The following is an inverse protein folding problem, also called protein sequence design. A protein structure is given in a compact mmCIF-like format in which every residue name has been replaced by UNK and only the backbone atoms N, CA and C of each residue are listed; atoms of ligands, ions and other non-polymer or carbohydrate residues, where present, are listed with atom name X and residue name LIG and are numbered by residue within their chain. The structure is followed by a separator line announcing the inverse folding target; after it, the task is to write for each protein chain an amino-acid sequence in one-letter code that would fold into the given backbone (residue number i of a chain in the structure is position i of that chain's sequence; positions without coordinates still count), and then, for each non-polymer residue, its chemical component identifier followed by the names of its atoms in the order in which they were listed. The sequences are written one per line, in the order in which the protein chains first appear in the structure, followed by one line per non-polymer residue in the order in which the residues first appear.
data_IF_325377956061
#
_entry.id   IF_325377956061
#
_cell.length_a   1.000
_cell.length_b   1.000
_cell.length_c   1.000
_cell.angle_alpha   90.00
_cell.angle_beta   90.00
_cell.angle_gamma   90.00
#
_symmetry.space_group_name_H-M   'P 1'
#
loop_
_entity.id
_entity.type
_entity.pdbx_description
1 polymer ?
#
# COMPACT_ATOMS: atom_id res chain seq x y z
N UNK A 1 -1.17 17.28 0.02
CA UNK A 1 -1.99 16.75 -1.85
C UNK A 1 -1.65 15.29 -1.23
N UNK A 2 -2.52 14.62 -2.00
CA UNK A 2 -2.82 13.17 -1.73
C UNK A 2 -2.31 12.44 -2.81
N UNK A 3 -1.67 11.86 -3.25
CA UNK A 3 -0.96 10.99 -4.16
C UNK A 3 -1.44 9.80 -4.41
N UNK A 4 -2.79 9.63 -4.84
CA UNK A 4 -2.93 8.62 -5.40
C UNK A 4 -2.49 7.48 -6.23
N UNK A 5 -2.51 6.59 -5.95
CA UNK A 5 -1.44 5.78 -6.96
C UNK A 5 -2.83 4.26 -6.65
N UNK A 6 -2.23 3.54 -8.13
CA UNK A 6 -2.51 2.08 -8.38
C UNK A 6 -2.11 1.29 -7.73
N UNK A 7 -2.83 0.01 -7.35
CA UNK A 7 -2.51 -0.74 -6.02
C UNK A 7 -0.58 -0.95 -6.87
N UNK A 8 -0.44 -1.70 -7.79
CA UNK A 8 0.93 -1.88 -8.13
C UNK A 8 1.62 -0.67 -8.28
N UNK A 9 1.66 0.40 -8.42
CA UNK A 9 2.39 1.71 -7.81
C UNK A 9 2.57 2.16 -6.22
N UNK A 10 1.78 1.80 -5.71
CA UNK A 10 1.68 2.24 -4.69
C UNK A 10 2.21 0.84 -3.64
N UNK A 11 2.15 -0.62 -4.22
CA UNK A 11 3.43 -1.65 -3.90
C UNK A 11 4.70 -1.71 -3.95
N UNK A 12 4.97 -0.47 -5.41
CA UNK A 12 6.42 -0.62 -5.62
C UNK A 12 6.70 0.48 -5.03
N UNK A 13 5.96 1.86 -4.55
CA UNK A 13 6.39 2.88 -3.91
C UNK A 13 6.78 2.57 -2.19
N UNK A 14 6.00 1.50 -1.77
CA UNK A 14 6.51 1.20 -0.18
C UNK A 14 7.71 -0.13 -0.30
N UNK A 15 7.89 -0.63 -1.81
CA UNK A 15 9.05 -1.60 -1.55
C UNK A 15 8.57 -2.79 -1.42
N UNK A 16 6.97 -3.10 -1.14
CA UNK A 16 6.72 -4.20 -0.83
C UNK A 16 6.14 -5.17 -2.18
N UNK A 17 6.97 -6.89 -1.90
CA UNK A 17 6.66 -7.31 -2.99
C UNK A 17 4.58 -7.55 -3.08
N UNK A 18 4.45 -7.57 -4.43
CA UNK A 18 3.01 -7.29 -4.83
C UNK A 18 2.06 -8.61 -4.08
N UNK A 19 2.74 -10.05 -3.74
CA UNK A 19 2.21 -10.68 -3.33
C UNK A 19 2.04 -10.55 -1.80
N UNK A 20 3.00 -10.05 -1.09
CA UNK A 20 2.26 -9.64 0.41
C UNK A 20 1.90 -8.17 0.60
N UNK A 21 1.72 -7.75 -0.44
CA UNK A 21 0.57 -6.42 -0.58
C UNK A 21 -0.92 -7.32 -1.08
N UNK A 22 -0.95 -7.60 -1.95
CA UNK A 22 -2.19 -8.40 -1.92
C UNK A 22 -2.44 -10.01 -0.80
N UNK A 23 -2.08 -10.20 -0.11
CA UNK A 23 -1.69 -11.02 0.98
C UNK A 23 -2.31 -10.38 2.53
N UNK A 24 -1.95 -9.08 2.58
CA UNK A 24 -2.27 -8.24 3.55
C UNK A 24 -3.57 -7.40 3.27
N UNK A 25 -3.94 -7.16 2.01
CA UNK A 25 -4.71 -6.59 1.53
C UNK A 25 -6.46 -7.66 1.75
N UNK A 26 -5.74 -8.84 1.22
CA UNK A 26 -7.16 -10.00 1.67
C UNK A 26 -7.24 -10.10 3.04
N UNK A 27 -5.95 -10.56 3.78
CA UNK A 27 -5.99 -10.32 5.32
C UNK A 27 -6.98 -9.20 6.00
N UNK A 28 -6.81 -8.27 5.47
CA UNK A 28 -7.39 -6.94 6.03
C UNK A 28 -8.72 -7.06 5.48
N UNK A 29 -9.47 -7.68 5.23
CA UNK A 29 -11.11 -8.17 4.83
C UNK A 29 -11.47 -6.84 3.62
N UNK A 30 -11.27 -5.91 4.10
CA UNK A 30 -11.71 -4.67 3.56
C UNK A 30 -11.33 -3.28 3.87
N UNK A 31 -10.21 -2.79 3.88
CA UNK A 31 -9.62 -1.58 4.67
C UNK A 31 -8.16 -1.10 4.40
N UNK A 32 -8.19 -1.11 2.92
CA UNK A 32 -6.87 0.02 2.09
C UNK A 32 -8.40 1.11 1.58
N UNK A 33 -8.21 1.98 2.00
CA UNK A 33 -9.21 3.21 1.20
C UNK A 33 -8.61 3.77 -0.04
N UNK A 34 -9.69 2.42 -1.02
CA UNK A 34 -9.22 2.70 -2.22
C UNK A 34 -10.54 3.97 -2.67
N UNK A 35 -10.27 4.85 -3.58
CA UNK A 35 -10.99 6.21 -4.29
C UNK A 35 -11.18 5.49 -5.78
N UNK A 36 -12.08 5.22 -6.22
CA UNK A 36 -12.67 5.24 -7.73
C UNK A 36 -12.50 6.21 -8.19
N UNK A 37 -11.65 6.39 -8.95
CA UNK A 37 -11.47 7.58 -9.97
C UNK A 37 -11.67 6.92 -11.77
N UNK A 38 -12.85 7.47 -12.17
CA UNK A 38 -13.15 6.21 -13.15
C UNK A 38 -12.99 4.94 -12.93
N UNK A 39 -12.54 4.46 -13.86
CA UNK A 39 -12.51 2.71 -14.25
C UNK A 39 -11.33 2.34 -13.34
N UNK A 40 -10.56 3.44 -12.99
CA UNK A 40 -9.29 2.95 -11.79
C UNK A 40 -9.61 3.12 -10.76
N UNK A 41 -9.29 2.11 -9.43
CA UNK A 41 -9.25 2.20 -7.88
C UNK A 41 -7.70 2.46 -7.80
N UNK A 42 -7.69 3.76 -7.25
CA UNK A 42 -6.43 4.25 -6.65
C UNK A 42 -6.17 3.99 -5.10
N UNK A 43 -5.48 3.79 -4.34
CA UNK A 43 -5.15 4.47 -2.90
C UNK A 43 -3.99 5.30 -2.71
N UNK A 44 -4.24 5.36 -1.18
CA UNK A 44 -2.94 6.74 -0.99
C UNK A 44 -1.86 5.88 -0.53
N UNK A 45 -0.83 5.54 -0.66
CA UNK A 45 0.29 4.69 -0.01
C UNK A 45 0.59 5.38 1.11
N UNK A 46 0.23 6.72 1.60
CA UNK A 46 0.59 6.61 3.42
C UNK A 46 -0.18 5.87 4.01
N UNK A 47 -1.92 5.85 3.89
CA UNK A 47 -2.60 5.53 4.47
C UNK A 47 -2.74 3.85 4.16
N UNK A 48 -1.68 3.09 3.19
CA UNK A 48 -1.47 1.96 2.69
C UNK A 48 -0.65 1.48 3.73
N UNK A 49 0.34 2.66 3.65
CA UNK A 49 1.62 2.29 4.62
C UNK A 49 1.12 2.11 6.75
N UNK A 50 0.66 2.86 6.84
CA UNK A 50 0.00 3.19 8.04
C UNK A 50 -0.45 1.51 8.76
N UNK A 51 -1.27 1.31 7.64
CA UNK A 51 -2.59 0.28 7.66
C UNK A 51 -1.93 -1.51 7.64
N UNK A 52 -0.38 -1.24 6.77
CA UNK A 52 0.24 -2.57 6.75
C UNK A 52 0.97 -2.41 8.62
N UNK A 53 1.39 -1.19 8.91
CA UNK A 53 2.17 -1.12 10.41
C UNK A 53 1.57 -1.84 11.21
N UNK A 54 0.02 -1.05 11.53
CA UNK A 54 -0.82 -1.76 12.36
C UNK A 54 -1.01 -3.37 12.26
N UNK A 55 -1.43 -3.91 10.81
CA UNK A 55 -1.31 -5.14 10.89
C UNK A 55 0.42 -6.37 10.97
N UNK A 56 0.82 -5.22 11.80
CA UNK A 56 2.40 -5.97 12.12
C UNK A 56 2.94 -6.21 11.16
N UNK A 57 3.20 -5.67 9.77
CA UNK A 57 3.96 -5.40 9.04
C UNK A 57 5.22 -5.01 9.44
N UNK A 58 6.10 -5.58 9.37
CA UNK A 58 7.40 -4.70 9.37
C UNK A 58 8.19 -4.48 8.33
N UNK A 59 8.20 -2.94 7.51
CA UNK A 59 9.00 -2.60 6.60
C UNK A 59 10.27 -3.07 7.33
N UNK A 60 10.97 -3.86 5.60
CA UNK A 60 12.64 -3.74 6.25
C UNK A 60 12.94 -2.31 6.30
N UNK A 61 14.14 -1.17 7.09
CA UNK A 61 14.27 -0.18 6.70
C UNK A 61 15.27 -0.45 5.36
N UNK A 62 14.43 0.30 4.20
CA UNK A 62 15.77 0.52 2.55
C UNK A 62 16.55 0.61 3.20
N UNK A 63 17.88 0.55 3.08
CA UNK A 63 18.76 0.95 3.25
C UNK A 63 19.08 2.67 3.10
N UNK A 64 19.71 3.35 3.75
CA UNK A 64 20.01 4.75 3.44
C UNK A 64 19.62 4.85 2.34
N UNK A 65 18.91 5.56 1.66
CA UNK A 65 18.84 5.95 0.31
C UNK A 65 19.78 7.18 0.20
N UNK A 66 21.17 7.17 -0.62
CA UNK A 66 22.04 8.06 -0.86
C UNK A 66 21.93 8.86 -1.55
#
# INVERSE_FOLDING_TARGET
MTNLLSLRQCAKYLGIPTSTFEYYRMRMAEDFPTMQVGPAKLVDPDIVRRKLIEAGYRFKASAPEA
#
